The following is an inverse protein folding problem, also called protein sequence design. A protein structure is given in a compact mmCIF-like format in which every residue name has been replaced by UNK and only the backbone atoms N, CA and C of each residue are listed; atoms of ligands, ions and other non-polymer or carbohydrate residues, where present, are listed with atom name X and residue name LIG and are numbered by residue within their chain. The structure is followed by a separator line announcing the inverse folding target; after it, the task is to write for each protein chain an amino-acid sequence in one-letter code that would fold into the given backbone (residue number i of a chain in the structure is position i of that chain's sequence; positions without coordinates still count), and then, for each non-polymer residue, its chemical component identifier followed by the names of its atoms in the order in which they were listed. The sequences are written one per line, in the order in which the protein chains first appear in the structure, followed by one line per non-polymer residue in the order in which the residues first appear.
data_IF_911232255032
#
_entry.id   IF_911232255032
#
_cell.length_a   1.000
_cell.length_b   1.000
_cell.length_c   1.000
_cell.angle_alpha   90.00
_cell.angle_beta   90.00
_cell.angle_gamma   90.00
#
_symmetry.space_group_name_H-M   'P 1'
#
loop_
_entity.id
_entity.type
_entity.pdbx_description
1 polymer ?
#
# COMPACT_ATOMS: atom_id res chain seq x y z
N UNK A 1 19.74 -39.80 -13.16
CA UNK A 1 19.89 -38.96 -12.62
C UNK A 1 18.65 -37.91 -13.13
N UNK A 2 17.74 -37.58 -12.40
CA UNK A 2 16.19 -37.61 -12.27
C UNK A 2 16.33 -35.52 -12.35
N UNK A 3 16.78 -35.15 -13.35
CA UNK A 3 17.13 -33.47 -13.31
C UNK A 3 15.23 -33.11 -13.55
N UNK A 4 14.38 -33.65 -13.83
CA UNK A 4 13.07 -33.36 -14.13
C UNK A 4 12.52 -33.16 -13.01
N UNK A 5 12.83 -33.39 -11.80
CA UNK A 5 12.18 -33.00 -10.50
C UNK A 5 12.62 -31.96 -9.71
N UNK A 6 14.11 -31.58 -10.50
CA UNK A 6 15.15 -30.69 -9.76
C UNK A 6 14.17 -29.09 -10.42
N UNK A 7 14.10 -29.60 -11.93
CA UNK A 7 13.33 -28.09 -12.83
C UNK A 7 11.67 -27.89 -11.81
N UNK A 8 11.06 -28.82 -12.11
CA UNK A 8 9.96 -28.52 -11.33
C UNK A 8 9.99 -27.82 -10.14
N UNK A 9 10.91 -28.65 -8.37
CA UNK A 9 11.26 -27.53 -7.62
C UNK A 9 11.56 -26.01 -7.62
N UNK A 10 12.43 -25.90 -8.65
CA UNK A 10 12.69 -24.92 -8.78
C UNK A 10 12.50 -23.93 -9.49
N UNK A 11 11.55 -24.23 -10.63
CA UNK A 11 10.15 -23.48 -11.19
C UNK A 11 9.14 -23.33 -9.90
N UNK A 12 8.96 -24.01 -9.00
CA UNK A 12 7.37 -23.87 -7.81
C UNK A 12 8.17 -22.96 -6.90
N UNK A 13 9.86 -21.91 -6.89
CA UNK A 13 10.43 -21.78 -5.65
C UNK A 13 10.70 -20.53 -6.60
N UNK A 14 10.37 -20.32 -7.72
CA UNK A 14 10.62 -18.85 -8.29
C UNK A 14 9.38 -18.43 -8.27
N UNK A 15 8.22 -19.22 -8.55
CA UNK A 15 6.90 -18.79 -8.59
C UNK A 15 6.15 -18.25 -7.24
N UNK A 16 6.88 -18.83 -6.23
CA UNK A 16 6.70 -18.61 -4.24
C UNK A 16 7.42 -16.93 -4.65
N UNK A 17 8.53 -16.71 -4.82
CA UNK A 17 9.39 -15.64 -4.43
C UNK A 17 8.89 -14.65 -4.96
N UNK A 18 8.03 -14.89 -6.73
CA UNK A 18 7.89 -13.88 -7.41
C UNK A 18 6.28 -13.44 -6.64
N UNK A 19 5.45 -14.57 -6.18
CA UNK A 19 4.46 -13.89 -5.05
C UNK A 19 4.71 -12.87 -4.17
N UNK A 20 5.72 -13.53 -3.43
CA UNK A 20 6.63 -12.93 -2.13
C UNK A 20 6.71 -11.58 -2.52
N UNK A 21 6.98 -11.12 -3.65
CA UNK A 21 7.78 -9.76 -4.32
C UNK A 21 6.39 -8.83 -4.67
N UNK A 22 5.65 -9.67 -5.26
CA UNK A 22 4.30 -8.83 -5.78
C UNK A 22 3.71 -8.43 -4.34
N UNK A 23 3.17 -9.32 -3.28
CA UNK A 23 2.85 -9.00 -1.87
C UNK A 23 3.73 -8.10 -1.23
N UNK A 24 4.28 -7.69 -1.29
CA UNK A 24 5.60 -6.87 -0.80
C UNK A 24 5.67 -5.34 -1.27
N UNK A 25 5.04 -5.85 -2.65
CA UNK A 25 4.92 -4.04 -3.94
C UNK A 25 3.96 -3.40 -3.44
N UNK A 26 2.46 -4.26 -3.51
CA UNK A 26 1.52 -3.69 -2.66
C UNK A 26 1.68 -3.34 -1.51
N UNK A 27 1.97 -4.03 -0.60
CA UNK A 27 2.01 -3.64 0.81
C UNK A 27 2.67 -2.44 0.93
N UNK A 28 3.89 -2.34 0.53
CA UNK A 28 5.01 -1.06 0.40
C UNK A 28 4.38 0.28 -0.61
N UNK A 29 3.07 -0.05 -1.71
CA UNK A 29 2.60 0.70 -2.47
C UNK A 29 1.83 2.05 -1.08
N UNK A 30 1.39 1.91 -0.46
CA UNK A 30 0.51 2.58 0.62
C UNK A 30 -0.80 1.99 -0.19
N UNK A 31 -1.57 1.07 -0.77
CA UNK A 31 -2.50 0.11 -1.19
C UNK A 31 -2.03 -0.59 0.05
N UNK A 32 -3.15 0.20 0.82
CA UNK A 32 -3.96 -0.46 2.49
C UNK A 32 -5.30 -1.02 1.67
N UNK A 33 -5.35 -2.00 0.98
CA UNK A 33 -6.61 -2.20 0.28
C UNK A 33 -7.71 -3.09 1.74
N UNK A 34 -7.04 -3.39 2.76
CA UNK A 34 -7.75 -3.66 3.65
C UNK A 34 -7.66 -2.61 5.27
N UNK A 35 -8.80 -1.95 4.95
CA UNK A 35 -9.06 -1.23 6.54
C UNK A 35 -8.16 -0.35 7.15
N UNK A 36 -8.31 0.90 7.03
CA UNK A 36 -7.52 1.92 7.87
C UNK A 36 -9.35 2.27 8.59
N UNK A 37 -9.19 2.17 9.96
CA UNK A 37 -10.25 2.87 11.03
C UNK A 37 -10.40 4.36 10.72
N UNK A 38 -10.55 4.54 9.47
CA UNK A 38 -10.59 6.21 9.06
C UNK A 38 -12.12 6.27 8.30
N UNK A 39 -12.19 7.46 8.99
CA UNK A 39 -13.54 7.75 8.38
C UNK A 39 -13.30 9.15 7.00
N UNK A 40 -14.41 9.19 6.50
CA UNK A 40 -14.23 10.04 5.46
C UNK A 40 -15.09 11.65 6.17
N UNK A 41 -14.78 12.53 6.01
CA UNK A 41 -14.73 13.90 6.84
C UNK A 41 -14.69 15.44 5.94
N UNK A 42 -16.07 15.75 5.91
CA UNK A 42 -16.44 16.93 4.85
C UNK A 42 -16.23 18.40 6.00
N UNK A 43 -15.37 19.62 5.78
CA UNK A 43 -15.35 20.53 6.09
C UNK A 43 -15.78 21.82 5.60
N UNK A 44 -16.52 22.60 5.66
CA UNK A 44 -16.83 24.23 4.96
C UNK A 44 -15.66 25.00 5.27
N UNK A 45 -14.37 25.31 4.38
CA UNK A 45 -13.94 26.69 4.77
C UNK A 45 -14.26 27.72 4.14
N UNK A 46 -14.03 28.90 4.51
CA UNK A 46 -14.28 29.93 3.66
C UNK A 46 -12.98 30.48 2.73
N UNK A 47 -12.17 29.97 2.76
CA UNK A 47 -10.63 30.08 1.60
C UNK A 47 -10.23 28.65 1.62
N UNK A 48 -9.89 28.20 0.60
CA UNK A 48 -9.14 26.60 0.39
C UNK A 48 -7.77 26.81 -0.11
N UNK A 49 -7.35 28.34 -0.29
CA UNK A 49 -5.90 28.54 -0.73
C UNK A 49 -4.50 27.82 -0.11
N UNK A 50 -4.00 27.01 -1.23
CA UNK A 50 -3.12 26.08 -0.61
C UNK A 50 -2.91 24.88 -0.30
N UNK A 51 -4.52 24.38 -0.14
CA UNK A 51 -4.93 23.14 -0.24
C UNK A 51 -5.49 22.13 -1.36
N UNK A 52 -3.93 21.26 -1.92
CA UNK A 52 -4.27 20.21 -3.11
C UNK A 52 -4.20 18.92 -2.77
N UNK A 53 -5.15 18.34 -3.36
CA UNK A 53 -5.66 17.07 -3.41
C UNK A 53 -4.09 16.17 -2.73
N UNK A 54 -4.14 15.10 -1.80
CA UNK A 54 -2.81 14.32 -1.56
C UNK A 54 -1.71 15.47 -0.07
N UNK A 55 -2.43 16.88 0.53
CA UNK A 55 -2.10 17.41 1.06
C UNK A 55 -2.37 16.78 2.92
N UNK A 56 -1.67 16.60 3.87
CA UNK A 56 -1.50 16.13 4.77
C UNK A 56 -2.40 16.83 5.92
N UNK A 57 -2.85 16.15 6.76
CA UNK A 57 -3.90 16.36 7.54
C UNK A 57 -3.35 16.04 9.08
N UNK A 58 -2.99 17.11 9.96
CA UNK A 58 -2.09 17.14 11.07
C UNK A 58 -3.01 17.69 12.25
N UNK A 59 -2.90 16.77 13.77
CA UNK A 59 -3.64 17.25 14.48
C UNK A 59 -2.45 17.37 15.54
N UNK A 60 -2.51 18.21 16.25
CA UNK A 60 -0.87 18.56 17.39
C UNK A 60 0.35 18.27 16.56
N UNK A 61 0.22 18.97 15.21
CA UNK A 61 1.72 18.64 14.41
C UNK A 61 1.98 17.00 14.02
N UNK A 62 1.11 15.94 14.27
CA UNK A 62 0.76 14.94 14.04
C UNK A 62 0.57 14.10 13.13
N UNK A 63 0.93 13.68 12.00
CA UNK A 63 -0.63 13.28 10.73
C UNK A 63 -1.03 12.27 11.20
N UNK A 64 -1.91 12.65 10.77
CA UNK A 64 -3.61 11.69 10.75
C UNK A 64 -4.32 11.68 9.52
N UNK A 65 -4.08 11.93 8.55
CA UNK A 65 -4.85 11.95 7.54
C UNK A 65 -4.22 12.49 6.04
N UNK A 66 -4.62 12.84 4.87
CA UNK A 66 -4.81 12.81 3.88
C UNK A 66 -6.01 13.66 3.17
N UNK A 67 -6.00 14.85 2.53
CA UNK A 67 -7.50 15.24 2.27
C UNK A 67 -7.18 14.92 0.79
#
# INVERSE_FOLDING_TARGET
MNNRKIEFLVGCFVLIGFGAVLYLAIQVGSARFFGSDSYELEARFRNTSGVNPGSRVEIAGVRVGTV
#
